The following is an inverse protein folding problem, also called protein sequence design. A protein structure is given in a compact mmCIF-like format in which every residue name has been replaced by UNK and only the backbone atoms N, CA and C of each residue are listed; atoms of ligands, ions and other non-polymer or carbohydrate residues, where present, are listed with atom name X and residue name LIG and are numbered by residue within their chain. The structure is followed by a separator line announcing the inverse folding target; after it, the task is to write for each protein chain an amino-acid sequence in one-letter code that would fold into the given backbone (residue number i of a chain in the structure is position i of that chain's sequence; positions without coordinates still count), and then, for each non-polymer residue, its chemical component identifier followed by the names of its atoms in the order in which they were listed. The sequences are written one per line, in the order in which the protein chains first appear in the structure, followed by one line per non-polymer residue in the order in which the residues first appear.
data_IF_352444988459
#
_entry.id   IF_352444988459
#
_cell.length_a   1.000
_cell.length_b   1.000
_cell.length_c   1.000
_cell.angle_alpha   90.00
_cell.angle_beta   90.00
_cell.angle_gamma   90.00
#
_symmetry.space_group_name_H-M   'P 1'
#
loop_
_entity.id
_entity.type
_entity.pdbx_description
1 polymer ?
#
# COMPACT_ATOMS: atom_id res chain seq x y z
N UNK A 1 -4.69 -20.68 10.27
CA UNK A 1 -4.45 -19.83 11.61
C UNK A 1 -5.74 -19.42 12.20
N UNK A 2 -5.09 -19.35 13.70
CA UNK A 2 -6.20 -18.78 14.55
C UNK A 2 -6.24 -17.24 14.87
N UNK A 3 -6.18 -16.33 13.54
CA UNK A 3 -6.71 -15.35 13.66
C UNK A 3 -8.15 -15.04 13.35
N UNK A 4 -8.19 -13.25 13.03
CA UNK A 4 -9.94 -12.96 12.38
C UNK A 4 -9.76 -12.83 11.19
N UNK A 5 -10.58 -12.73 10.51
CA UNK A 5 -10.87 -11.38 9.44
C UNK A 5 -11.79 -10.78 9.45
N UNK A 6 -11.17 -9.27 9.11
CA UNK A 6 -12.63 -8.19 8.97
C UNK A 6 -12.59 -7.66 7.60
N UNK A 7 -13.92 -8.42 6.94
CA UNK A 7 -14.23 -8.05 5.59
C UNK A 7 -14.79 -6.45 5.79
N UNK A 8 -14.66 -5.75 5.08
CA UNK A 8 -15.28 -4.80 4.75
C UNK A 8 -15.88 -4.28 3.13
N UNK A 9 -17.15 -4.14 3.27
CA UNK A 9 -18.05 -4.15 2.20
C UNK A 9 -17.94 -2.35 2.24
N UNK A 10 -17.86 -1.80 1.14
CA UNK A 10 -17.84 -0.56 1.31
C UNK A 10 -19.04 -0.39 -0.02
N UNK A 11 -20.13 0.62 0.26
CA UNK A 11 -21.46 0.99 -1.19
C UNK A 11 -20.89 1.50 -2.35
N UNK A 12 -19.60 2.22 -2.42
CA UNK A 12 -19.47 3.25 -3.39
C UNK A 12 -18.11 2.92 -3.36
N UNK A 13 -17.08 3.73 -4.37
CA UNK A 13 -15.91 4.28 -4.56
C UNK A 13 -15.67 5.56 -3.62
N UNK A 14 -17.06 6.07 -3.48
CA UNK A 14 -16.90 7.63 -3.44
C UNK A 14 -16.95 7.34 -1.51
N UNK A 15 -18.23 6.25 -0.82
CA UNK A 15 -18.08 5.65 0.40
C UNK A 15 -16.16 5.61 0.82
N UNK A 16 -15.84 4.80 -0.12
CA UNK A 16 -14.91 3.57 0.23
C UNK A 16 -13.59 5.26 0.33
N UNK A 17 -13.95 6.41 -0.21
CA UNK A 17 -12.11 6.74 -0.91
C UNK A 17 -12.85 7.76 0.84
N UNK A 18 -13.77 8.33 1.48
CA UNK A 18 -14.01 9.21 2.08
C UNK A 18 -14.02 8.53 3.29
N UNK A 19 -13.84 7.27 3.71
CA UNK A 19 -14.28 6.71 4.88
C UNK A 19 -12.91 6.59 5.77
N UNK A 20 -13.70 7.47 6.85
CA UNK A 20 -12.72 7.21 8.28
C UNK A 20 -11.78 5.69 8.41
N UNK A 21 -12.55 4.60 7.89
CA UNK A 21 -11.63 3.53 8.22
C UNK A 21 -10.11 3.32 7.75
N UNK A 22 -9.98 4.39 6.35
CA UNK A 22 -8.58 3.96 5.92
C UNK A 22 -7.47 4.44 6.58
N UNK A 23 -8.10 5.48 7.66
CA UNK A 23 -7.12 6.18 8.34
C UNK A 23 -6.96 5.58 9.82
N UNK A 24 -7.95 4.72 10.37
CA UNK A 24 -7.90 3.98 11.61
C UNK A 24 -6.35 3.16 11.59
N UNK A 25 -5.30 4.16 12.40
CA UNK A 25 -4.33 3.55 13.30
C UNK A 25 -4.99 2.05 13.84
N UNK A 26 -6.10 2.23 14.68
CA UNK A 26 -6.68 0.84 15.87
C UNK A 26 -6.65 -0.04 14.74
N UNK A 27 -7.33 -0.35 14.04
CA UNK A 27 -7.26 -1.28 12.54
C UNK A 27 -6.41 -1.74 12.04
N UNK A 28 -5.56 -0.76 11.66
CA UNK A 28 -4.09 -1.09 11.48
C UNK A 28 -3.01 -1.82 12.03
N UNK A 29 -3.00 -1.22 13.26
CA UNK A 29 -2.85 -2.16 14.18
C UNK A 29 -3.29 -3.73 14.55
N UNK A 30 -3.99 -4.06 14.71
CA UNK A 30 -4.45 -5.22 14.96
C UNK A 30 -4.69 -6.21 13.44
N UNK A 31 -3.64 -6.07 12.38
CA UNK A 31 -2.82 -6.57 11.78
C UNK A 31 -1.40 -7.05 12.58
N UNK A 32 -1.22 -6.71 13.66
CA UNK A 32 -0.04 -7.58 14.63
C UNK A 32 -0.50 -8.41 15.09
N UNK A 33 -2.37 -8.13 15.50
CA UNK A 33 -2.77 -9.50 16.04
C UNK A 33 -3.31 -10.51 15.16
N UNK A 34 -2.99 -10.72 14.02
CA UNK A 34 -3.77 -12.06 13.39
C UNK A 34 -4.81 -11.43 12.97
N UNK A 35 -5.18 -10.62 12.90
CA UNK A 35 -6.37 -9.69 12.33
C UNK A 35 -6.16 -9.40 10.87
N UNK A 36 -6.65 -10.37 10.01
CA UNK A 36 -6.88 -9.71 8.67
C UNK A 36 -7.57 -8.62 8.29
N UNK A 37 -7.42 -7.65 7.34
CA UNK A 37 -8.59 -6.93 6.98
C UNK A 37 -8.93 -6.89 5.75
N UNK A 38 -9.73 -7.18 4.52
CA UNK A 38 -10.16 -7.66 3.26
C UNK A 38 -10.94 -6.58 2.96
N UNK A 39 -11.40 -5.92 1.77
CA UNK A 39 -11.95 -5.20 1.32
C UNK A 39 -12.66 -6.34 0.15
N UNK A 40 -14.04 -6.09 0.38
CA UNK A 40 -15.07 -7.49 -0.20
C UNK A 40 -15.49 -6.63 -1.21
N UNK A 41 -15.83 -7.48 -2.06
CA UNK A 41 -16.82 -7.18 -3.19
C UNK A 41 -18.83 -8.13 -2.53
N UNK A 42 -19.78 -7.28 -2.15
CA UNK A 42 -20.58 -7.52 -2.11
C UNK A 42 -21.86 -8.09 -3.11
N UNK A 43 -21.32 -7.81 -4.23
CA UNK A 43 -22.13 -8.32 -5.80
C UNK A 43 -21.69 -10.13 -5.99
N UNK A 44 -20.56 -10.24 -5.44
CA UNK A 44 -19.97 -11.73 -5.77
C UNK A 44 -20.74 -12.59 -5.09
N UNK A 45 -20.92 -14.22 -5.14
CA UNK A 45 -21.88 -15.08 -4.38
C UNK A 45 -21.13 -15.01 -3.06
N UNK A 46 -19.50 -15.07 -2.95
CA UNK A 46 -19.01 -15.17 -1.66
C UNK A 46 -19.12 -13.67 -0.74
N UNK A 47 -18.97 -12.38 -1.00
CA UNK A 47 -19.47 -11.12 -0.55
C UNK A 47 -20.88 -11.77 -0.27
N UNK A 48 -21.74 -11.86 -1.12
CA UNK A 48 -23.34 -11.64 -0.12
C UNK A 48 -23.27 -12.96 1.17
N UNK A 49 -22.66 -14.09 0.92
CA UNK A 49 -22.67 -15.41 1.56
C UNK A 49 -22.52 -14.44 2.79
N UNK A 50 -20.94 -13.79 2.99
CA UNK A 50 -20.66 -13.66 3.75
C UNK A 50 -21.47 -12.15 4.90
N UNK A 51 -21.70 -11.17 3.91
CA UNK A 51 -22.81 -10.05 4.06
C UNK A 51 -24.03 -10.54 4.63
N UNK A 52 -24.77 -11.53 4.20
CA UNK A 52 -26.16 -12.08 4.60
C UNK A 52 -26.92 -11.21 4.72
N UNK A 53 -28.15 -10.33 5.58
CA UNK A 53 -28.80 -9.47 5.59
C UNK A 53 -28.88 -8.71 5.69
N UNK A 54 -27.59 -8.07 5.66
CA UNK A 54 -26.69 -6.48 5.93
C UNK A 54 -26.32 -6.04 4.43
N UNK A 55 -26.57 -4.57 4.41
CA UNK A 55 -26.50 -3.74 3.56
C UNK A 55 -25.07 -2.81 3.56
N UNK A 56 -24.42 -2.97 2.91
CA UNK A 56 -23.35 -2.06 2.37
C UNK A 56 -23.57 -0.70 2.33
N UNK A 57 -22.64 0.73 3.42
CA UNK A 57 -21.44 -0.07 4.42
C UNK A 57 -21.77 -0.96 5.35
N UNK A 58 -20.36 -1.70 5.33
CA UNK A 58 -20.75 -2.77 6.63
C UNK A 58 -19.36 -3.10 6.66
N UNK A 59 -19.28 -3.52 8.13
CA UNK A 59 -18.36 -4.66 8.05
C UNK A 59 -18.54 -5.87 8.56
N UNK A 60 -17.49 -7.16 8.60
CA UNK A 60 -18.28 -8.23 8.95
C UNK A 60 -17.18 -8.51 9.76
N UNK A 61 -16.95 -9.11 11.04
CA UNK A 61 -15.79 -10.11 11.43
C UNK A 61 -16.21 -11.26 11.66
N UNK A 62 -15.04 -12.03 10.97
CA UNK A 62 -15.64 -13.54 11.10
C UNK A 62 -14.25 -14.26 11.77
N UNK A 63 -14.16 -15.73 11.95
CA UNK A 63 -13.38 -16.68 12.11
C UNK A 63 -12.61 -17.15 10.83
N UNK A 64 -11.67 -18.03 10.74
CA UNK A 64 -10.51 -18.47 9.28
C UNK A 64 -11.94 -19.09 8.93
N UNK A 65 -12.77 -19.87 9.17
CA UNK A 65 -13.26 -20.52 8.70
C UNK A 65 -14.65 -20.67 8.03
N UNK A 66 -14.80 -19.07 7.86
CA UNK A 66 -15.81 -17.88 7.47
C UNK A 66 -16.68 -18.04 8.69
N UNK A 67 -17.24 -18.20 10.05
CA UNK A 67 -17.77 -18.22 10.42
C UNK A 67 -17.92 -16.83 11.10
N UNK A 68 -19.52 -15.85 10.93
CA UNK A 68 -19.96 -14.38 11.28
C UNK A 68 -19.32 -14.97 12.97
N UNK A 69 -18.51 -13.49 13.37
CA UNK A 69 -18.89 -12.96 14.75
C UNK A 69 -19.36 -12.02 15.13
N UNK A 70 -19.46 -10.93 14.02
CA UNK A 70 -20.68 -9.77 14.28
C UNK A 70 -20.46 -8.68 13.07
N UNK A 71 -21.08 -7.79 13.30
CA UNK A 71 -21.18 -6.74 11.97
C UNK A 71 -21.39 -5.51 12.31
N UNK A 72 -20.92 -5.16 11.92
CA UNK A 72 -21.07 -3.41 11.94
C UNK A 72 -21.73 -2.85 10.74
N UNK A 73 -22.65 -1.92 10.46
CA UNK A 73 -23.27 -1.60 9.65
C UNK A 73 -23.62 -0.32 9.88
N UNK A 74 -23.24 0.40 8.37
CA UNK A 74 -23.77 1.61 7.92
C UNK A 74 -25.14 2.64 8.04
N UNK A 75 -24.95 3.62 8.38
CA UNK A 75 -26.16 4.47 8.37
C UNK A 75 -26.11 5.61 7.36
N UNK A 76 -26.94 5.59 6.75
CA UNK A 76 -27.31 7.28 6.00
C UNK A 76 -25.90 6.91 4.50
N UNK A 77 -26.02 6.03 4.50
CA UNK A 77 -24.57 5.46 3.39
C UNK A 77 -23.08 5.53 4.30
N UNK A 78 -23.05 5.54 5.34
CA UNK A 78 -21.52 6.04 5.69
C UNK A 78 -21.85 5.20 7.28
N UNK A 79 -20.23 4.16 7.04
CA UNK A 79 -19.68 3.43 7.92
C UNK A 79 -18.79 4.07 8.64
N UNK A 80 -19.42 4.33 10.16
CA UNK A 80 -18.44 5.23 10.73
C UNK A 80 -17.39 4.54 11.61
N UNK A 81 -15.79 4.61 11.64
CA UNK A 81 -14.76 3.98 12.35
C UNK A 81 -14.86 3.69 13.60
N UNK A 82 -15.52 4.46 14.62
CA UNK A 82 -15.86 3.70 15.66
C UNK A 82 -16.69 2.48 15.71
N UNK A 83 -17.82 2.26 15.07
CA UNK A 83 -18.45 0.92 15.01
C UNK A 83 -17.51 -0.15 14.89
N UNK A 84 -17.01 0.27 13.45
CA UNK A 84 -16.11 -1.22 13.57
C UNK A 84 -14.65 -1.55 14.73
N UNK A 85 -14.51 -0.20 14.80
CA UNK A 85 -13.36 -0.35 16.07
C UNK A 85 -13.90 -0.89 17.41
N UNK A 86 -15.26 -0.54 17.92
CA UNK A 86 -15.70 -1.40 18.75
C UNK A 86 -16.21 -2.62 18.40
N UNK A 87 -16.33 -3.33 17.47
CA UNK A 87 -16.83 -4.73 17.20
C UNK A 87 -15.43 -5.55 17.37
N UNK A 88 -14.54 -4.50 16.69
CA UNK A 88 -13.34 -5.70 16.91
C UNK A 88 -13.18 -5.71 18.36
N UNK A 89 -12.43 -4.28 19.11
CA UNK A 89 -11.94 -4.38 20.27
C UNK A 89 -12.57 -4.77 21.28
N UNK A 90 -14.24 -5.33 21.07
CA UNK A 90 -15.19 -6.11 21.71
C UNK A 90 -14.83 -7.71 21.83
N UNK A 91 -14.73 -8.34 20.72
CA UNK A 91 -14.15 -9.35 20.04
C UNK A 91 -13.02 -10.00 21.20
N UNK A 92 -12.07 -8.54 20.58
CA UNK A 92 -10.42 -8.75 21.57
C UNK A 92 -10.38 -8.92 22.82
N UNK A 93 -11.40 -7.87 23.35
CA UNK A 93 -11.38 -8.29 25.06
C UNK A 93 -12.36 -9.46 25.58
N UNK A 94 -13.17 -10.04 24.61
CA UNK A 94 -13.59 -10.72 25.19
C UNK A 94 -12.88 -12.35 25.27
N UNK A 95 -12.00 -12.31 24.07
CA UNK A 95 -11.14 -13.66 23.72
C UNK A 95 -10.13 -13.48 25.00
N UNK A 96 -9.73 -11.86 25.39
CA UNK A 96 -8.66 -11.99 26.20
C UNK A 96 -9.37 -12.31 27.76
N UNK A 97 -10.34 -12.17 27.72
CA UNK A 97 -11.08 -12.37 29.38
C UNK A 97 -11.28 -14.21 29.55
N UNK A 98 -11.28 -14.33 28.25
CA UNK A 98 -11.77 -16.24 28.14
C UNK A 98 -10.13 -16.83 28.78
N UNK A 99 -9.17 -16.07 27.97
CA UNK A 99 -7.68 -16.41 28.06
C UNK A 99 -7.83 -16.72 29.87
N UNK A 100 -7.75 -15.24 30.02
CA UNK A 100 -7.43 -15.23 31.97
C UNK A 100 -7.91 -16.21 32.54
N UNK A 101 -9.52 -16.29 32.14
CA UNK A 101 -10.29 -17.46 32.75
C UNK A 101 -9.70 -18.73 32.66
N UNK A 102 -9.09 -18.96 31.64
CA UNK A 102 -8.16 -20.84 30.99
C UNK A 102 -7.36 -20.74 31.88
N UNK A 103 -6.05 -19.77 32.62
CA UNK A 103 -4.93 -19.23 32.87
C UNK A 103 -4.98 -20.02 34.40
N UNK A 104 -6.55 -18.90 34.98
CA UNK A 104 -7.03 -19.20 36.08
C UNK A 104 -7.35 -20.43 36.36
N UNK A 105 -8.05 -21.01 35.66
CA UNK A 105 -8.39 -22.48 35.88
C UNK A 105 -7.69 -23.29 35.60
N UNK A 106 -6.58 -23.38 34.73
CA UNK A 106 -5.31 -23.98 34.60
C UNK A 106 -4.42 -24.20 36.05
N UNK A 107 -4.10 -23.42 36.70
CA UNK A 107 -2.84 -22.97 37.56
C UNK A 107 -4.12 -24.01 39.29
N UNK A 108 -5.39 -23.65 39.15
CA UNK A 108 -6.60 -24.14 40.13
C UNK A 108 -6.56 -25.49 39.52
N UNK A 109 -6.31 -26.28 38.70
CA UNK A 109 -6.06 -27.60 38.10
C UNK A 109 -4.86 -28.45 38.47
N UNK A 110 -3.75 -27.76 38.35
CA UNK A 110 -2.43 -27.54 38.78
C UNK A 110 -2.14 -28.06 40.50
N UNK A 111 -2.59 -26.89 41.14
CA UNK A 111 -2.90 -27.07 42.51
C UNK A 111 -3.58 -27.93 42.96
N UNK A 112 -4.68 -28.59 42.38
CA UNK A 112 -5.33 -29.88 43.03
C UNK A 112 -5.04 -31.36 42.34
N UNK A 113 -3.43 -31.05 41.53
CA UNK A 113 -2.76 -32.54 41.20
C UNK A 113 -3.41 -32.93 39.50
N UNK A 114 -4.56 -32.04 39.17
CA UNK A 114 -4.89 -32.30 37.56
C UNK A 114 -4.17 -31.60 36.86
N UNK A 115 -3.00 -32.32 36.57
CA UNK A 115 -1.82 -31.61 35.60
C UNK A 115 -2.25 -31.92 34.24
N UNK A 116 -3.13 -32.97 33.57
CA UNK A 116 -3.32 -33.23 32.45
C UNK A 116 -4.43 -32.21 31.99
N UNK A 117 -5.44 -31.60 32.64
CA UNK A 117 -6.33 -30.72 33.06
C UNK A 117 -5.87 -29.51 32.54
N UNK A 118 -4.84 -28.81 33.30
CA UNK A 118 -4.10 -27.92 33.63
C UNK A 118 -3.08 -27.55 32.35
N UNK A 119 -2.37 -28.83 31.94
CA UNK A 119 -1.20 -28.60 30.29
C UNK A 119 -2.54 -28.49 29.52
N UNK A 120 -3.68 -29.20 29.35
CA UNK A 120 -4.75 -28.51 28.13
C UNK A 120 -5.31 -27.36 27.99
N UNK A 121 -5.56 -26.70 29.20
CA UNK A 121 -5.50 -25.37 29.65
C UNK A 121 -4.95 -24.53 28.71
N UNK A 122 -3.16 -24.59 29.34
CA UNK A 122 -2.30 -23.53 29.18
C UNK A 122 -2.14 -24.15 27.34
N UNK A 123 -1.91 -25.08 27.22
CA UNK A 123 -1.76 -25.25 25.36
C UNK A 123 -3.30 -24.76 24.38
N UNK A 124 -4.45 -24.69 25.35
CA UNK A 124 -5.29 -23.63 24.64
C UNK A 124 -4.61 -22.13 24.65
N UNK A 125 -4.65 -21.87 25.77
CA UNK A 125 -3.66 -20.11 25.86
C UNK A 125 -2.72 -19.92 24.69
N UNK A 126 -1.77 -20.97 25.01
CA UNK A 126 -0.86 -20.90 24.00
C UNK A 126 -0.85 -20.92 22.69
N UNK A 127 -1.78 -21.41 22.18
CA UNK A 127 -2.29 -21.50 20.94
C UNK A 127 -3.22 -20.14 20.07
N UNK A 128 -3.32 -18.94 21.37
CA UNK A 128 -3.46 -17.67 20.88
C UNK A 128 -2.30 -17.14 20.64
N UNK A 129 -1.19 -17.10 20.75
CA UNK A 129 0.43 -16.71 20.93
C UNK A 129 0.18 -15.53 19.87
N UNK A 130 -0.60 -15.23 18.74
CA UNK A 130 -0.27 -14.23 17.27
C UNK A 130 -1.06 -13.14 18.13
N UNK A 131 -2.69 -13.41 18.91
CA UNK A 131 -3.31 -12.26 18.96
C UNK A 131 -2.75 -11.98 20.60
N UNK A 132 -2.59 -12.72 21.15
CA UNK A 132 -2.45 -12.86 23.12
C UNK A 132 -1.00 -12.92 23.45
N UNK A 133 0.35 -12.45 22.55
CA UNK A 133 1.49 -12.63 23.09
C UNK A 133 1.92 -12.92 24.47
N UNK A 134 1.45 -11.77 25.30
CA UNK A 134 1.75 -12.10 26.86
C UNK A 134 0.97 -13.13 27.02
N UNK A 135 0.03 -13.25 26.83
CA UNK A 135 -0.71 -14.80 27.93
C UNK A 135 0.17 -15.93 27.25
N UNK A 136 0.25 -16.08 26.21
CA UNK A 136 0.36 -17.23 25.63
C UNK A 136 2.04 -17.32 26.36
N UNK A 137 3.27 -16.23 26.38
CA UNK A 137 4.06 -16.60 27.42
C UNK A 137 4.24 -16.81 28.54
N UNK A 138 2.81 -16.73 29.45
CA UNK A 138 2.53 -16.69 30.65
C UNK A 138 2.34 -18.33 30.82
N UNK A 139 1.42 -18.80 29.88
CA UNK A 139 0.69 -20.00 29.93
C UNK A 139 2.05 -20.89 29.54
N UNK A 140 3.36 -20.62 28.14
CA UNK A 140 4.42 -21.55 28.07
C UNK A 140 5.42 -21.57 29.67
N UNK A 141 5.56 -20.29 29.99
CA UNK A 141 6.22 -20.63 31.90
C UNK A 141 5.47 -21.78 32.65
N UNK A 142 3.87 -21.69 32.61
CA UNK A 142 3.08 -22.62 33.19
C UNK A 142 3.63 -24.23 32.91
N UNK A 143 3.14 -24.59 31.31
CA UNK A 143 4.03 -25.71 30.58
C UNK A 143 4.90 -25.93 31.13
N UNK A 144 5.86 -25.06 31.32
CA UNK A 144 7.55 -25.64 31.37
C UNK A 144 7.69 -26.03 32.69
N UNK A 145 6.67 -25.83 33.98
CA UNK A 145 6.85 -26.15 35.11
C UNK A 145 6.28 -27.76 35.59
N UNK A 146 5.26 -27.65 34.23
CA UNK A 146 5.02 -28.92 34.20
C UNK A 146 5.75 -30.40 33.59
N UNK A 147 6.45 -29.77 33.43
CA UNK A 147 7.36 -30.95 32.28
C UNK A 147 7.21 -30.87 30.92
N UNK A 148 6.57 -29.93 30.10
CA UNK A 148 6.20 -29.81 28.90
C UNK A 148 7.19 -28.85 27.99
N UNK A 149 7.64 -29.63 27.30
CA UNK A 149 8.91 -28.51 26.40
C UNK A 149 7.82 -27.86 25.26
N UNK A 150 7.98 -26.69 25.59
CA UNK A 150 7.44 -25.53 24.96
C UNK A 150 8.41 -24.94 23.97
N UNK A 151 9.43 -25.22 23.23
CA UNK A 151 10.65 -24.69 22.14
C UNK A 151 9.63 -23.84 21.41
N UNK A 152 8.46 -24.00 21.04
CA UNK A 152 7.89 -22.89 20.06
C UNK A 152 8.15 -21.86 20.44
N UNK A 153 8.08 -21.09 21.50
CA UNK A 153 7.35 -20.22 22.09
C UNK A 153 8.95 -19.37 23.10
N UNK A 154 10.07 -19.89 22.52
CA UNK A 154 10.90 -19.15 23.12
C UNK A 154 12.10 -18.67 22.46
N UNK A 155 12.37 -18.37 21.19
CA UNK A 155 13.43 -18.41 20.42
C UNK A 155 13.13 -17.44 19.14
N UNK A 156 11.25 -17.20 18.55
CA UNK A 156 10.86 -16.43 17.48
C UNK A 156 10.87 -14.92 18.05
N UNK A 157 11.95 -13.77 18.02
CA UNK A 157 11.97 -12.78 18.64
C UNK A 157 10.41 -12.09 18.43
N UNK A 158 9.73 -12.16 19.96
CA UNK A 158 8.58 -11.30 19.79
C UNK A 158 8.60 -9.98 19.25
N UNK A 159 7.50 -10.10 18.03
CA UNK A 159 7.12 -8.79 17.72
C UNK A 159 6.64 -7.96 18.27
N UNK A 160 7.07 -6.58 18.48
CA UNK A 160 6.91 -5.64 19.20
C UNK A 160 5.35 -5.30 19.26
N UNK A 161 4.86 -5.33 20.88
CA UNK A 161 3.04 -5.61 20.81
C UNK A 161 2.65 -3.94 20.12
N UNK A 162 2.07 -4.04 19.53
CA UNK A 162 1.15 -2.77 19.13
C UNK A 162 0.68 -1.67 20.27
N UNK A 163 0.83 -0.64 20.55
CA UNK A 163 0.39 0.32 21.85
C UNK A 163 -1.19 0.75 20.84
N UNK A 164 -1.87 0.30 21.72
CA UNK A 164 -3.19 0.95 21.99
C UNK A 164 -3.49 1.94 23.21
N UNK A 165 -2.69 2.41 23.60
CA UNK A 165 -2.83 3.48 24.76
C UNK A 165 -3.25 4.98 23.92
N UNK A 166 -4.41 5.24 24.86
CA UNK A 166 -5.18 6.38 23.86
C UNK A 166 -3.82 8.03 23.84
N UNK A 167 -3.28 7.95 24.70
CA UNK A 167 -2.85 8.78 24.59
C UNK A 167 -1.19 8.96 23.99
N UNK A 168 -0.60 7.96 23.84
CA UNK A 168 0.51 7.68 23.07
C UNK A 168 -0.31 7.53 21.75
N UNK A 169 -1.06 6.81 21.03
CA UNK A 169 -2.05 7.00 19.98
C UNK A 169 -2.57 8.17 19.10
N UNK A 170 -2.81 9.01 20.24
CA UNK A 170 -3.12 10.41 20.13
C UNK A 170 -1.51 11.07 19.68
N UNK A 171 -0.47 10.79 20.36
CA UNK A 171 0.59 11.68 20.31
C UNK A 171 1.43 11.00 18.55
N UNK A 172 1.50 9.82 18.61
CA UNK A 172 2.17 9.21 17.59
C UNK A 172 1.17 10.05 16.05
N UNK A 173 0.12 9.73 16.02
CA UNK A 173 -0.76 10.17 14.92
C UNK A 173 -0.78 11.87 14.87
N UNK A 174 -0.56 12.89 15.82
CA UNK A 174 -0.13 13.79 15.81
C UNK A 174 1.06 14.28 15.08
N UNK A 175 2.37 13.16 15.49
CA UNK A 175 3.93 13.31 14.85
C UNK A 175 3.84 12.89 13.37
N UNK A 176 2.95 11.84 13.01
CA UNK A 176 2.40 11.45 11.49
C UNK A 176 1.92 12.90 10.88
N UNK A 177 1.21 13.27 11.37
CA UNK A 177 0.34 14.90 10.72
C UNK A 177 1.19 15.54 10.55
N UNK A 178 2.20 16.08 11.41
CA UNK A 178 3.20 16.79 11.14
C UNK A 178 4.28 16.84 10.47
N UNK A 179 4.53 15.21 10.58
CA UNK A 179 5.31 14.85 9.13
C UNK A 179 4.98 14.92 7.82
N UNK A 180 3.52 14.54 7.87
CA UNK A 180 2.92 15.08 6.25
C UNK A 180 2.86 16.60 6.01
N UNK A 181 2.74 17.13 7.27
CA UNK A 181 3.04 18.56 7.11
C UNK A 181 3.88 19.21 6.17
N UNK A 182 5.35 18.64 7.38
CA UNK A 182 6.55 18.72 6.28
C UNK A 182 6.79 18.61 4.88
N UNK A 183 6.34 17.37 4.83
CA UNK A 183 6.21 16.53 3.82
C UNK A 183 5.62 17.53 2.47
N UNK A 184 4.60 17.66 2.62
CA UNK A 184 4.13 18.82 1.71
C UNK A 184 4.42 19.88 1.36
N UNK A 185 4.89 20.54 2.76
CA UNK A 185 5.68 21.74 2.66
C UNK A 185 7.49 21.81 2.15
N UNK A 186 7.52 20.38 1.24
CA UNK A 186 9.06 20.05 0.85
C UNK A 186 10.05 20.18 1.63
N UNK A 187 9.79 19.89 2.92
CA UNK A 187 10.48 19.83 3.86
C UNK A 187 10.88 18.51 4.45
N UNK A 188 11.53 17.76 3.61
CA UNK A 188 11.33 16.42 3.45
C UNK A 188 12.59 15.99 4.93
N UNK A 189 13.98 16.46 5.02
CA UNK A 189 14.14 16.14 6.17
C UNK A 189 13.68 16.23 7.72
N UNK A 190 13.06 17.07 7.60
CA UNK A 190 11.67 17.03 8.78
C UNK A 190 10.81 16.09 9.05
N UNK A 191 10.04 15.97 7.66
CA UNK A 191 9.12 14.74 7.52
C UNK A 191 9.78 13.35 7.78
N UNK A 192 11.16 12.85 7.64
CA UNK A 192 12.06 12.01 7.67
C UNK A 192 11.70 11.38 9.32
N UNK A 193 12.49 12.83 9.91
CA UNK A 193 12.65 13.06 11.20
C UNK A 193 11.67 12.14 11.94
N UNK A 194 10.42 12.81 12.19
CA UNK A 194 8.97 13.10 11.97
C UNK A 194 8.26 11.75 11.75
N UNK A 195 8.36 11.30 10.69
CA UNK A 195 7.77 9.45 10.48
C UNK A 195 9.10 8.80 11.17
N UNK A 196 10.46 9.01 11.18
CA UNK A 196 11.14 8.29 12.30
C UNK A 196 11.29 8.36 13.67
N UNK A 197 10.25 9.42 13.94
CA UNK A 197 10.19 9.26 15.52
C UNK A 197 8.79 8.65 15.93
N UNK A 198 7.71 8.57 14.80
CA UNK A 198 6.12 8.19 14.90
C UNK A 198 6.70 6.65 14.71
N UNK A 199 7.62 6.11 13.73
CA UNK A 199 8.00 4.50 13.77
C UNK A 199 8.82 4.07 15.15
N UNK A 200 9.89 5.06 15.91
CA UNK A 200 10.33 4.42 17.16
C UNK A 200 9.28 4.58 18.70
N UNK A 201 8.01 5.61 18.47
CA UNK A 201 7.21 5.29 19.30
C UNK A 201 6.30 4.39 19.43
N UNK A 202 6.11 3.37 17.93
CA UNK A 202 5.40 2.17 17.58
C UNK A 202 6.00 0.99 16.82
N UNK A 203 7.06 0.15 17.07
CA UNK A 203 8.13 -0.15 15.98
C UNK A 203 6.57 -1.28 15.46
N UNK A 204 5.59 -1.55 15.91
CA UNK A 204 4.56 -2.40 15.35
C UNK A 204 3.78 -1.66 14.58
N UNK A 205 3.97 -0.34 14.50
CA UNK A 205 2.61 0.49 13.24
C UNK A 205 3.21 0.52 11.98
N UNK A 206 2.84 -0.24 10.81
CA UNK A 206 3.55 -0.23 9.66
C UNK A 206 3.64 1.02 8.89
N UNK A 207 2.49 2.12 9.63
CA UNK A 207 2.19 3.19 8.57
C UNK A 207 3.55 4.40 8.88
N UNK A 208 4.31 4.55 10.21
CA UNK A 208 5.54 5.40 9.62
C UNK A 208 6.46 5.21 8.82
N UNK A 209 6.57 3.37 8.56
CA UNK A 209 7.63 3.20 7.24
C UNK A 209 6.76 3.41 5.67
N UNK A 210 5.43 2.89 5.91
CA UNK A 210 5.03 3.16 4.19
C UNK A 210 5.19 5.16 3.85
N UNK A 211 5.25 5.71 4.78
CA UNK A 211 5.73 6.96 4.11
C UNK A 211 7.31 7.25 3.94
N UNK A 212 7.43 6.95 4.82
CA UNK A 212 9.58 6.89 5.17
C UNK A 212 9.86 6.32 3.35
N UNK A 213 9.01 5.09 3.54
CA UNK A 213 9.70 4.31 1.70
C UNK A 213 9.04 5.36 0.88
N UNK A 214 7.78 5.69 0.72
CA UNK A 214 7.15 6.77 -0.44
C UNK A 214 8.65 7.96 -0.10
N UNK A 215 8.57 8.32 1.09
CA UNK A 215 9.60 9.51 1.13
C UNK A 215 10.70 9.57 0.05
N UNK A 216 11.32 8.37 0.74
CA UNK A 216 12.86 8.19 -0.03
C UNK A 216 12.86 7.82 -1.74
N UNK A 217 11.66 7.05 -2.06
CA UNK A 217 11.42 6.79 -3.51
C UNK A 217 11.41 7.62 -4.35
N UNK A 218 10.44 8.56 -3.89
CA UNK A 218 9.71 9.55 -4.18
C UNK A 218 10.45 10.92 -4.41
N UNK A 219 10.67 11.28 -3.12
CA UNK A 219 11.29 12.77 -3.10
C UNK A 219 12.73 13.01 -2.99
N UNK A 220 13.39 11.92 -2.02
CA UNK A 220 14.80 12.43 -1.72
C UNK A 220 15.94 11.20 -2.38
N UNK A 221 15.36 10.13 -3.44
CA UNK A 221 15.76 9.18 -4.39
C UNK A 221 17.04 8.64 -3.13
N UNK A 222 16.85 8.22 -2.11
CA UNK A 222 17.37 6.94 -1.07
C UNK A 222 17.10 5.20 -1.44
N UNK A 223 17.44 5.06 -2.66
CA UNK A 223 16.53 3.78 -3.18
C UNK A 223 16.92 2.93 -1.95
N UNK A 224 17.96 2.64 -1.86
CA UNK A 224 18.80 1.73 -0.64
C UNK A 224 17.76 1.59 0.67
N UNK A 225 17.64 2.73 1.03
CA UNK A 225 16.19 3.10 2.71
C UNK A 225 15.36 2.78 1.77
N UNK A 226 14.57 3.04 0.91
CA UNK A 226 13.24 3.11 0.72
C UNK A 226 13.04 1.20 0.15
N UNK A 227 14.04 0.71 -0.14
CA UNK A 227 13.82 -0.73 -0.69
C UNK A 227 14.04 -1.65 0.93
N UNK A 228 14.91 -1.15 1.52
CA UNK A 228 14.85 -1.76 3.31
C UNK A 228 14.05 -1.42 3.65
N UNK A 229 13.30 -0.26 4.02
CA UNK A 229 11.88 -0.16 4.00
C UNK A 229 11.09 -0.83 3.79
N UNK A 230 10.67 -1.10 2.82
CA UNK A 230 9.43 -1.57 1.66
C UNK A 230 9.56 -3.09 2.59
N UNK A 231 10.63 -3.57 2.09
CA UNK A 231 11.22 -5.23 2.30
C UNK A 231 10.84 -5.27 4.10
N UNK A 232 10.99 -4.09 5.10
CA UNK A 232 10.52 -4.40 6.72
C UNK A 232 9.07 -4.87 6.81
N UNK A 233 8.45 -4.13 5.91
CA UNK A 233 6.66 -3.83 5.83
C UNK A 233 6.13 -5.08 4.97
N UNK A 234 6.76 -5.61 4.28
CA UNK A 234 6.69 -6.99 4.41
C UNK A 234 7.16 -8.20 4.72
N UNK A 235 7.84 -7.76 5.62
CA UNK A 235 8.39 -8.85 6.50
C UNK A 235 8.03 -8.74 8.22
N UNK A 236 6.82 -7.85 8.22
CA UNK A 236 6.21 -7.73 9.39
C UNK A 236 4.63 -8.01 9.43
N UNK A 237 3.59 -8.13 10.53
CA UNK A 237 2.43 -8.16 10.37
C UNK A 237 2.08 -6.66 10.22
N UNK A 238 1.53 -6.07 8.91
CA UNK A 238 1.22 -4.80 8.63
C UNK A 238 -0.17 -4.73 7.64
N UNK A 239 -0.97 -4.08 7.99
CA UNK A 239 -2.49 -3.38 7.10
C UNK A 239 -2.31 -3.78 5.63
N UNK A 240 -3.08 -3.88 5.01
CA UNK A 240 -3.54 -4.05 3.21
C UNK A 240 -2.41 -3.15 2.35
N UNK A 241 -2.90 -1.97 3.48
CA UNK A 241 -2.51 -0.26 2.40
C UNK A 241 -1.22 -0.43 1.94
N UNK A 242 -0.33 -0.69 4.01
CA UNK A 242 0.76 -0.73 3.85
C UNK A 242 1.98 -1.69 3.06
N UNK A 243 1.13 -2.73 3.14
CA UNK A 243 1.59 -3.91 2.23
C UNK A 243 1.42 -3.90 0.76
N UNK A 244 0.37 -3.14 0.31
CA UNK A 244 0.32 -2.97 -1.00
C UNK A 244 1.13 -1.66 -1.73
N UNK A 245 1.57 -0.32 -0.56
CA UNK A 245 2.31 0.24 -1.19
C UNK A 245 3.49 -0.42 -1.29
N UNK A 246 3.93 -1.11 0.04
CA UNK A 246 5.46 -1.96 -0.28
C UNK A 246 5.47 -2.60 -1.41
N UNK A 247 4.47 -3.07 -1.97
CA UNK A 247 4.73 -3.79 -2.80
C UNK A 247 4.70 -3.15 -4.52
N UNK A 248 3.74 -2.37 -4.44
CA UNK A 248 4.05 -0.91 -5.38
C UNK A 248 5.20 -0.22 -5.44
N UNK A 249 6.10 -0.12 -4.70
CA UNK A 249 7.26 0.53 -4.70
C UNK A 249 8.23 -0.25 -5.32
N UNK A 250 8.39 -1.64 -3.92
CA UNK A 250 9.53 -2.58 -4.59
C UNK A 250 9.64 -2.56 -6.17
N UNK A 251 8.11 -3.30 -6.83
CA UNK A 251 8.05 -3.41 -7.89
C UNK A 251 8.23 -1.78 -9.14
N UNK A 252 7.88 -0.86 -8.66
CA UNK A 252 8.65 0.38 -9.77
C UNK A 252 9.61 -0.02 -9.24
N UNK A 253 10.58 0.16 -8.44
CA UNK A 253 12.13 0.09 -8.41
C UNK A 253 12.98 -1.30 -8.73
N UNK A 254 11.79 -2.40 -9.07
CA UNK A 254 12.73 -3.77 -9.55
C UNK A 254 12.42 -2.93 -11.47
N UNK A 255 11.62 -2.60 -11.69
CA UNK A 255 11.31 -2.54 -12.77
C UNK A 255 12.58 -1.52 -13.48
N UNK A 256 13.18 -0.48 -12.70
CA UNK A 256 13.87 0.40 -12.66
C UNK A 256 15.45 0.05 -12.70
N UNK A 257 15.63 -0.93 -12.54
CA UNK A 257 16.40 -1.78 -12.47
C UNK A 257 16.47 -3.09 -13.43
N UNK A 258 15.25 -2.98 -14.17
CA UNK A 258 15.37 -3.67 -15.57
C UNK A 258 14.61 -5.10 -15.42
N UNK A 259 14.50 -5.70 -14.00
CA UNK A 259 13.61 -6.51 -13.81
C UNK A 259 12.30 -6.64 -14.28
N UNK A 260 11.78 -6.40 -15.10
CA UNK A 260 10.47 -6.01 -15.45
C UNK A 260 9.13 -6.99 -15.19
N UNK A 261 9.60 -8.44 -15.33
CA UNK A 261 8.60 -9.11 -15.27
C UNK A 261 8.24 -9.42 -13.31
N UNK A 262 9.52 -9.33 -12.84
CA UNK A 262 9.40 -9.56 -11.28
C UNK A 262 8.93 -8.16 -10.53
N UNK A 263 9.09 -6.52 -11.48
CA UNK A 263 8.47 -5.78 -10.83
C UNK A 263 6.60 -5.74 -11.17
N UNK A 264 6.20 -6.45 -12.50
CA UNK A 264 5.42 -6.87 -12.64
C UNK A 264 4.45 -7.23 -12.13
N UNK A 265 5.17 -8.22 -11.78
CA UNK A 265 4.21 -9.32 -10.66
C UNK A 265 4.03 -8.79 -8.79
N UNK A 266 4.75 -7.80 -9.08
CA UNK A 266 5.02 -7.29 -7.54
C UNK A 266 3.54 -5.89 -7.75
N UNK A 267 3.59 -4.82 -8.49
CA UNK A 267 2.35 -4.23 -9.04
C UNK A 267 0.94 -4.74 -9.38
N UNK A 268 1.11 -5.80 -10.03
CA UNK A 268 -0.15 -7.10 -9.92
C UNK A 268 -0.57 -7.46 -8.57
N UNK A 269 0.55 -8.04 -7.94
CA UNK A 269 0.12 -8.11 -6.27
C UNK A 269 -0.21 -7.29 -5.49
N UNK A 270 0.30 -6.20 -5.12
CA UNK A 270 -0.17 -4.60 -4.81
C UNK A 270 -1.53 -4.29 -5.28
N UNK A 271 -2.60 -4.60 -6.31
CA UNK A 271 -3.48 -4.15 -6.64
C UNK A 271 -4.58 -5.48 -5.92
N UNK A 272 -4.12 -6.62 -5.87
CA UNK A 272 -4.88 -7.86 -5.30
C UNK A 272 -4.71 -7.54 -3.60
N UNK A 273 -3.79 -6.84 -2.94
CA UNK A 273 -3.86 -6.86 -1.93
C UNK A 273 -4.88 -5.90 -1.54
N UNK A 274 -4.50 -4.66 -2.07
CA UNK A 274 -5.44 -3.22 -2.03
C UNK A 274 -5.82 -2.59 -3.43
N UNK A 275 -6.89 -1.94 -3.16
CA UNK A 275 -6.55 -1.26 -4.73
C UNK A 275 -6.16 0.10 -4.58
N UNK A 276 -5.02 0.71 -5.38
CA UNK A 276 -4.12 1.92 -5.74
C UNK A 276 -4.65 2.42 -6.76
N UNK A 277 -4.77 3.62 -6.93
CA UNK A 277 -4.83 4.21 -8.17
C UNK A 277 -3.31 4.41 -8.98
N UNK A 278 -2.68 4.59 -7.90
CA UNK A 278 -0.93 4.88 -8.49
C UNK A 278 -0.73 3.24 -9.31
N UNK A 279 -0.80 2.34 -8.59
CA UNK A 279 -0.77 0.92 -9.06
C UNK A 279 -1.54 0.36 -9.95
N UNK A 280 -2.80 0.82 -10.36
CA UNK A 280 -3.37 1.15 -11.45
C UNK A 280 -2.68 1.65 -12.62
N UNK A 281 -2.25 2.95 -12.98
CA UNK A 281 -1.34 4.37 -13.58
C UNK A 281 -0.50 3.36 -14.01
N UNK A 282 0.64 2.80 -13.06
CA UNK A 282 1.67 1.84 -13.51
C UNK A 282 1.28 0.70 -14.20
N UNK A 283 0.22 -0.10 -14.05
CA UNK A 283 0.08 -1.05 -14.39
C UNK A 283 -0.25 -0.79 -15.99
N UNK A 284 -1.19 0.21 -16.35
CA UNK A 284 -1.61 0.97 -17.60
C UNK A 284 -0.13 1.48 -18.65
N UNK A 285 0.52 1.67 -17.70
CA UNK A 285 2.22 2.76 -18.57
C UNK A 285 2.48 1.19 -18.92
N UNK A 286 2.90 0.17 -18.27
CA UNK A 286 3.60 -1.54 -18.45
C UNK A 286 2.89 -1.78 -19.89
N UNK A 287 1.13 -1.65 -19.97
CA UNK A 287 0.83 -2.30 -20.78
C UNK A 287 0.84 -1.61 -22.05
N UNK A 288 1.17 -0.56 -21.91
CA UNK A 288 0.77 0.63 -22.85
C UNK A 288 2.13 0.50 -23.78
N UNK A 289 3.27 0.11 -22.96
CA UNK A 289 4.90 -0.23 -23.58
C UNK A 289 5.13 -1.56 -24.39
N UNK A 290 3.81 -2.43 -23.79
CA UNK A 290 3.57 -3.60 -24.44
C UNK A 290 3.17 -3.82 -25.53
N UNK A 291 2.52 -2.31 -25.93
CA UNK A 291 1.63 -2.17 -27.12
C UNK A 291 -0.43 -3.22 -26.71
N UNK A 292 -0.09 -3.39 -25.67
CA UNK A 292 -1.87 -3.77 -25.19
C UNK A 292 -2.85 -3.05 -24.49
N UNK A 293 -3.27 -2.17 -25.91
CA UNK A 293 -4.39 -1.23 -26.10
C UNK A 293 -5.39 -1.35 -25.05
N UNK A 294 -5.36 -2.50 -24.97
CA UNK A 294 -6.89 -3.40 -24.47
C UNK A 294 -6.81 -2.73 -22.46
N UNK A 295 -5.33 -4.08 -21.90
CA UNK A 295 -5.38 -3.71 -20.89
C UNK A 295 -4.91 -2.12 -20.37
N UNK A 296 -4.01 -1.49 -20.83
CA UNK A 296 -4.21 0.27 -20.71
C UNK A 296 -5.45 0.69 -20.53
N UNK A 297 -5.87 0.76 -21.38
CA UNK A 297 -7.38 1.35 -21.27
C UNK A 297 -8.49 0.89 -20.00
N UNK A 298 -8.21 -0.33 -19.72
CA UNK A 298 -8.94 -1.40 -18.17
C UNK A 298 -8.44 -1.04 -17.43
N UNK A 299 -6.45 -0.82 -17.11
CA UNK A 299 -6.14 -0.24 -16.37
C UNK A 299 -6.20 1.39 -15.86
N UNK A 300 -6.32 1.96 -16.57
CA UNK A 300 -6.50 3.82 -16.84
C UNK A 300 -8.38 3.81 -16.00
N UNK A 301 -9.20 3.07 -16.41
CA UNK A 301 -10.73 3.05 -15.97
C UNK A 301 -10.77 2.29 -14.44
N UNK A 302 -10.04 1.78 -13.97
CA UNK A 302 -9.52 1.30 -12.65
C UNK A 302 -9.34 2.28 -11.86
N UNK A 303 -8.44 2.75 -12.51
CA UNK A 303 -7.69 4.06 -11.96
C UNK A 303 -8.50 5.23 -11.62
N UNK A 304 -9.37 5.63 -12.73
CA UNK A 304 -10.32 6.62 -12.87
C UNK A 304 -11.43 6.43 -11.88
N UNK A 305 -11.84 4.94 -11.64
CA UNK A 305 -12.95 4.68 -10.55
C UNK A 305 -12.87 5.04 -9.47
N UNK A 306 -11.33 4.63 -9.17
CA UNK A 306 -10.91 4.58 -7.84
C UNK A 306 -11.42 6.46 -7.18
N UNK A 307 -10.81 7.09 -8.61
CA UNK A 307 -11.04 8.79 -7.98
C UNK A 307 -11.26 9.48 -9.26
N UNK A 308 -12.49 9.96 -10.08
CA UNK A 308 -12.98 10.20 -11.24
C UNK A 308 -12.61 11.51 -11.10
N UNK A 309 -12.51 12.31 -10.10
CA UNK A 309 -12.53 13.75 -9.99
C UNK A 309 -10.89 14.20 -9.39
N UNK A 310 -10.31 13.12 -9.20
CA UNK A 310 -8.77 13.90 -9.16
C UNK A 310 -7.93 14.12 -10.35
N UNK A 311 -7.75 15.28 -10.41
CA UNK A 311 -6.95 15.98 -11.39
C UNK A 311 -5.51 15.31 -11.69
N UNK A 312 -5.02 15.07 -11.40
CA UNK A 312 -4.03 14.07 -11.50
C UNK A 312 -4.65 12.57 -12.53
N UNK A 313 -5.44 11.86 -12.04
CA UNK A 313 -5.65 10.81 -12.83
C UNK A 313 -6.67 11.17 -14.02
N UNK A 314 -7.16 12.46 -13.90
CA UNK A 314 -7.53 12.72 -15.21
C UNK A 314 -6.55 13.38 -16.52
N UNK A 315 -5.70 14.25 -15.98
CA UNK A 315 -4.17 14.37 -16.97
C UNK A 315 -4.01 12.94 -17.19
N UNK A 316 -3.68 11.92 -16.32
CA UNK A 316 -3.31 10.48 -16.48
C UNK A 316 -3.92 10.02 -17.68
N UNK A 317 -4.80 10.06 -17.70
CA UNK A 317 -5.71 9.38 -18.94
C UNK A 317 -5.83 9.82 -20.21
N UNK A 318 -5.61 11.71 -19.79
CA UNK A 318 -5.46 12.83 -20.93
C UNK A 318 -4.21 12.50 -21.81
N UNK A 319 -3.23 11.60 -21.58
CA UNK A 319 -1.71 11.55 -21.94
C UNK A 319 -2.05 10.35 -22.73
N UNK A 320 -2.80 9.02 -22.60
CA UNK A 320 -3.30 7.81 -23.03
C UNK A 320 -4.32 8.09 -24.39
N UNK A 321 -5.41 9.26 -24.03
CA UNK A 321 -6.15 9.80 -24.95
C UNK A 321 -5.32 10.42 -26.04
N UNK A 322 -4.69 11.36 -25.71
CA UNK A 322 -3.33 12.22 -26.30
C UNK A 322 -3.16 11.55 -27.81
N UNK A 323 -2.14 10.18 -27.84
CA UNK A 323 -2.20 9.35 -28.64
C UNK A 323 -3.10 8.09 -29.26
N UNK A 324 -4.36 8.11 -29.08
CA UNK A 324 -5.36 7.18 -29.53
C UNK A 324 -7.07 8.18 -29.92
N UNK A 325 -6.30 9.17 -30.69
CA UNK A 325 -7.10 9.86 -31.79
C UNK A 325 -8.23 10.99 -30.83
N UNK A 326 -8.45 10.99 -29.38
CA UNK A 326 -9.05 12.00 -28.72
C UNK A 326 -8.14 13.33 -28.48
N UNK A 327 -7.38 14.12 -29.20
CA UNK A 327 -6.39 15.17 -29.19
C UNK A 327 -7.00 16.02 -28.57
N UNK A 328 -7.99 16.84 -28.80
CA UNK A 328 -8.98 17.94 -29.03
C UNK A 328 -9.42 17.57 -27.28
N UNK A 329 -9.97 16.51 -26.43
CA UNK A 329 -10.06 16.35 -25.54
C UNK A 329 -9.40 16.10 -24.20
N UNK A 330 -8.40 15.56 -24.64
CA UNK A 330 -6.78 15.06 -24.11
C UNK A 330 -6.36 16.93 -23.96
N UNK A 331 -6.15 17.53 -24.86
CA UNK A 331 -5.99 19.31 -24.63
C UNK A 331 -6.66 19.85 -23.54
N UNK A 332 -7.99 19.98 -23.84
CA UNK A 332 -9.31 20.59 -22.83
C UNK A 332 -8.37 19.86 -21.40
N UNK A 333 -8.60 18.89 -21.20
CA UNK A 333 -7.87 18.44 -19.96
C UNK A 333 -6.51 18.98 -19.35
N UNK A 334 -5.70 18.95 -20.69
CA UNK A 334 -4.67 19.74 -19.81
C UNK A 334 -4.19 20.94 -19.61
N UNK A 335 -5.29 21.68 -20.60
CA UNK A 335 -5.59 23.16 -20.16
C UNK A 335 -6.13 23.87 -18.82
N UNK A 336 -6.91 23.13 -18.58
CA UNK A 336 -7.81 22.86 -17.03
C UNK A 336 -6.88 22.67 -15.88
N UNK A 337 -6.17 21.98 -15.92
CA UNK A 337 -5.27 21.61 -15.31
C UNK A 337 -3.75 21.81 -14.95
N UNK A 338 -3.38 22.89 -16.01
CA UNK A 338 -1.81 23.24 -16.17
C UNK A 338 -1.30 23.52 -15.20
N UNK A 339 -1.98 23.95 -13.91
CA UNK A 339 -1.09 24.40 -13.16
C UNK A 339 -0.94 23.44 -11.96
N UNK A 340 -1.06 22.25 -12.19
CA UNK A 340 -1.15 21.05 -11.13
C UNK A 340 0.72 20.76 -11.60
N UNK A 341 1.55 21.29 -10.82
CA UNK A 341 2.83 20.71 -10.67
C UNK A 341 3.58 19.28 -10.87
N UNK A 342 2.39 18.83 -9.77
CA UNK A 342 2.89 17.14 -10.09
C UNK A 342 2.64 16.60 -11.20
N UNK A 343 1.61 16.90 -12.02
CA UNK A 343 0.89 16.57 -13.42
C UNK A 343 1.55 17.04 -14.42
N UNK A 344 2.98 17.62 -14.00
CA UNK A 344 4.09 18.36 -15.64
C UNK A 344 4.49 17.27 -16.40
N UNK A 345 4.96 15.99 -16.21
CA UNK A 345 5.59 15.06 -16.57
C UNK A 345 3.94 14.64 -17.80
N UNK A 346 3.01 14.13 -17.28
CA UNK A 346 1.61 13.73 -18.20
C UNK A 346 1.28 14.92 -18.59
N UNK A 347 1.23 16.19 -18.54
CA UNK A 347 0.96 17.28 -19.14
C UNK A 347 2.10 17.46 -20.45
N UNK A 348 2.95 17.21 -20.27
CA UNK A 348 3.72 17.63 -21.38
C UNK A 348 3.59 16.04 -22.22
N UNK A 349 3.14 14.73 -21.76
CA UNK A 349 3.15 14.16 -22.93
C UNK A 349 2.00 14.07 -23.74
N UNK A 350 1.05 14.42 -23.00
CA UNK A 350 -0.70 15.16 -24.14
C UNK A 350 0.26 16.29 -25.30
N UNK A 351 0.95 17.20 -24.45
CA UNK A 351 0.98 18.33 -25.70
C UNK A 351 2.09 17.69 -26.39
N UNK A 352 3.21 16.99 -26.48
CA UNK A 352 4.01 16.06 -27.06
C UNK A 352 3.31 15.44 -28.20
N UNK A 353 2.94 14.65 -27.91
CA UNK A 353 1.45 13.91 -28.78
C UNK A 353 0.92 14.52 -29.49
N UNK A 354 -0.04 16.00 -29.11
CA UNK A 354 -1.08 16.14 -30.19
C UNK A 354 0.58 17.77 -30.54
N UNK A 355 1.63 17.39 -31.19
CA UNK A 355 2.26 18.45 -31.96
C UNK A 355 3.02 19.61 -30.95
N UNK A 356 2.69 20.22 -29.87
CA UNK A 356 2.79 21.39 -29.13
C UNK A 356 4.31 21.24 -28.25
N UNK A 357 5.28 20.92 -29.21
CA UNK A 357 6.54 20.80 -29.15
C UNK A 357 7.01 21.85 -27.67
N UNK A 358 7.00 23.24 -28.05
CA UNK A 358 7.71 24.13 -27.29
C UNK A 358 6.78 23.83 -25.80
N UNK A 359 5.51 23.74 -25.57
CA UNK A 359 4.53 23.20 -24.54
C UNK A 359 5.10 22.40 -24.10
N UNK A 360 5.49 20.57 -24.42
CA UNK A 360 5.76 19.74 -24.02
C UNK A 360 7.29 20.08 -23.18
N UNK A 361 8.08 20.73 -23.83
CA UNK A 361 9.04 21.17 -23.68
C UNK A 361 9.82 21.86 -22.54
N UNK A 362 8.61 22.93 -22.25
CA UNK A 362 8.67 23.67 -21.25
C UNK A 362 8.15 23.06 -19.57
N UNK A 363 7.29 21.82 -20.12
CA UNK A 363 6.47 21.96 -19.13
C UNK A 363 7.35 20.30 -18.19
N UNK A 364 8.21 19.91 -19.26
CA UNK A 364 9.20 18.90 -18.89
C UNK A 364 10.37 19.56 -18.01
N UNK A 365 11.14 20.57 -18.37
CA UNK A 365 11.70 21.46 -17.70
C UNK A 365 11.58 21.63 -16.40
N UNK A 366 9.57 21.57 -16.44
CA UNK A 366 9.12 22.59 -14.96
C UNK A 366 9.21 21.09 -14.01
N UNK A 367 8.66 20.13 -14.63
CA UNK A 367 8.89 18.62 -13.85
C UNK A 367 10.60 19.14 -13.31
N UNK A 368 11.66 18.51 -14.26
CA UNK A 368 12.74 18.48 -13.79
C UNK A 368 12.94 19.38 -13.11
N UNK A 369 13.28 20.67 -12.84
CA UNK A 369 13.78 21.86 -12.59
C UNK A 369 13.34 22.38 -11.36
N UNK A 370 11.66 21.87 -11.75
CA UNK A 370 10.89 23.19 -10.71
C UNK A 370 10.25 22.27 -9.81
N UNK A 371 9.40 21.08 -9.86
CA UNK A 371 9.15 20.03 -9.23
C UNK A 371 10.01 18.96 -8.63
N UNK A 372 11.09 18.61 -9.40
CA UNK A 372 12.20 17.42 -9.04
C UNK A 372 13.07 18.43 -8.42
N UNK A 373 13.69 18.43 -7.10
CA UNK A 373 14.14 18.97 -6.30
C UNK A 373 15.87 18.27 -6.23
N UNK A 374 15.13 16.66 -6.78
CA UNK A 374 16.58 16.02 -6.10
C UNK A 374 17.14 15.27 -7.29
N UNK A 375 18.62 15.52 -7.36
CA UNK A 375 18.93 14.82 -8.85
C UNK A 375 19.06 13.54 -8.87
N UNK A 376 19.19 12.97 -7.87
CA UNK A 376 18.81 11.68 -7.53
C UNK A 376 17.58 10.65 -7.89
N UNK A 377 16.35 11.61 -8.21
CA UNK A 377 14.77 11.40 -8.71
C UNK A 377 15.14 11.73 -10.09
N UNK A 378 15.57 12.91 -10.38
CA UNK A 378 15.46 13.59 -11.57
C UNK A 378 16.27 12.60 -12.71
N UNK A 379 17.26 12.04 -12.51
CA UNK A 379 18.28 11.51 -13.30
C UNK A 379 17.27 10.17 -13.71
N UNK A 380 16.91 9.70 -12.99
CA UNK A 380 15.53 8.39 -13.45
C UNK A 380 14.34 8.66 -14.01
N UNK A 381 14.07 9.65 -13.50
CA UNK A 381 12.81 10.21 -14.43
C UNK A 381 13.33 10.91 -15.71
N UNK A 382 14.04 11.49 -15.76
CA UNK A 382 14.76 11.74 -17.17
C UNK A 382 15.45 10.87 -18.04
N UNK A 383 15.45 9.55 -17.42
CA UNK A 383 15.40 8.29 -18.30
C UNK A 383 14.16 7.71 -18.39
N UNK A 384 13.42 7.65 -17.89
CA UNK A 384 11.93 7.33 -18.38
C UNK A 384 11.69 7.95 -19.64
N UNK A 385 11.55 9.74 -19.38
CA UNK A 385 11.37 10.31 -20.37
C UNK A 385 12.08 9.78 -21.64
N UNK A 386 13.20 9.68 -21.55
CA UNK A 386 13.73 8.89 -23.04
C UNK A 386 13.53 7.98 -23.67
N UNK A 387 12.91 6.70 -22.95
CA UNK A 387 12.43 5.68 -23.47
C UNK A 387 10.92 5.34 -24.08
N UNK A 388 9.89 6.37 -22.91
CA UNK A 388 8.26 6.53 -23.02
C UNK A 388 8.31 7.09 -24.43
N UNK A 389 6.78 6.05 -24.77
CA UNK A 389 6.62 6.38 -25.78
C UNK A 389 5.63 7.42 -26.25
N UNK A 390 5.09 7.93 -25.13
CA UNK A 390 5.05 9.42 -25.51
C UNK A 390 5.68 10.31 -25.83
N UNK A 391 6.64 10.44 -25.58
CA UNK A 391 7.89 11.58 -26.24
C UNK A 391 8.56 10.97 -27.04
N UNK A 392 8.37 10.34 -28.36
CA UNK A 392 8.62 9.80 -29.58
C UNK A 392 8.99 10.67 -30.18
N UNK A 393 8.03 11.72 -30.11
CA UNK A 393 8.25 12.98 -31.09
C UNK A 393 9.21 13.97 -30.73
N UNK A 394 9.54 14.10 -29.48
CA UNK A 394 10.80 14.63 -29.06
C UNK A 394 12.13 13.81 -28.85
N UNK A 395 12.19 12.55 -28.97
CA UNK A 395 13.61 12.35 -28.76
C UNK A 395 14.94 12.35 -29.20
N UNK A 396 14.89 12.90 -30.83
CA UNK A 396 15.42 13.38 -31.60
C UNK A 396 16.16 14.78 -31.38
N UNK A 397 15.01 15.70 -30.88
CA UNK A 397 14.96 16.76 -30.46
C UNK A 397 16.01 17.31 -29.48
N UNK A 398 17.10 18.42 -30.07
CA UNK A 398 18.04 18.93 -29.64
C UNK A 398 18.07 19.24 -28.20
N UNK A 399 16.73 20.06 -28.02
CA UNK A 399 16.73 20.83 -26.60
C UNK A 399 16.19 19.34 -25.62
N UNK A 400 15.49 18.85 -26.31
CA UNK A 400 14.58 17.65 -25.35
C UNK A 400 15.97 16.64 -24.95
N UNK A 401 17.06 16.20 -25.84
CA UNK A 401 18.45 15.59 -25.40
C UNK A 401 19.23 16.24 -24.52
N UNK A 402 19.27 17.64 -24.88
CA UNK A 402 20.04 18.72 -23.73
C UNK A 402 19.27 18.73 -22.24
N UNK A 403 17.91 18.52 -22.56
CA UNK A 403 17.02 18.78 -21.26
C UNK A 403 17.08 17.84 -20.55
N UNK A 404 17.14 16.66 -20.83
CA UNK A 404 17.61 15.04 -20.47
C UNK A 404 19.07 14.61 -20.47
N UNK A 405 20.31 15.65 -20.62
CA UNK A 405 21.62 14.85 -20.32
C UNK A 405 22.38 14.50 -19.25
N UNK A 406 21.40 14.32 -17.78
CA UNK A 406 21.94 14.15 -16.97
C UNK A 406 20.79 12.69 -16.37
N UNK A 407 19.90 12.15 -17.10
CA UNK A 407 19.52 10.86 -17.31
C UNK A 407 20.98 9.60 -17.10
N UNK A 408 19.97 8.62 -15.93
CA UNK A 408 21.28 7.41 -15.31
C UNK A 408 21.30 6.80 -16.23
N UNK A 409 20.43 6.40 -17.63
CA UNK A 409 21.28 5.89 -18.99
C UNK A 409 20.97 4.16 -18.41
N UNK A 410 20.49 4.06 -17.47
CA UNK A 410 20.18 2.63 -16.97
C UNK A 410 18.67 1.33 -17.77
N UNK A 411 18.07 2.19 -18.30
CA UNK A 411 16.57 1.76 -19.45
C UNK A 411 17.36 1.16 -20.82
N UNK A 412 17.22 0.16 -21.29
CA UNK A 412 17.11 -0.05 -22.53
C UNK A 412 16.87 1.20 -24.04
N UNK A 413 17.82 2.38 -24.17
CA UNK A 413 16.92 2.80 -25.42
C UNK A 413 16.49 2.37 -26.47
N UNK A 414 14.87 2.93 -26.95
CA UNK A 414 14.20 2.30 -28.18
C UNK A 414 15.14 2.30 -29.54
N UNK A 415 16.04 2.93 -29.19
CA UNK A 415 17.06 2.91 -31.05
C UNK A 415 18.43 1.93 -30.31
N UNK A 416 18.68 0.97 -30.25
CA UNK A 416 19.38 -0.29 -30.57
C UNK A 416 18.75 -1.74 -31.18
N UNK A 417 17.62 -2.06 -31.93
CA UNK A 417 16.96 -2.81 -32.62
C UNK A 417 17.03 -2.87 -33.74
N UNK A 418 17.81 -1.89 -34.65
CA UNK A 418 17.87 -1.73 -35.98
C UNK A 418 19.26 -2.14 -36.54
N UNK A 419 19.77 -3.76 -36.02
CA UNK A 419 21.15 -4.09 -36.27
C UNK A 419 21.47 -5.58 -35.80
N UNK A 420 20.78 -6.39 -36.46
CA UNK A 420 20.86 -7.98 -36.47
C UNK A 420 20.63 -8.81 -37.28
N UNK A 421 21.24 -8.68 -38.48
CA UNK A 421 20.96 -9.07 -40.11
C UNK A 421 20.76 -10.59 -40.00
N UNK A 422 19.39 -10.57 -40.75
CA UNK A 422 19.64 -12.44 -40.96
C UNK A 422 20.73 -12.90 -41.24
N UNK A 423 21.41 -13.72 -40.58
CA UNK A 423 22.31 -15.16 -40.99
C UNK A 423 21.29 -15.77 -40.48
N UNK A 424 20.52 -16.25 -42.05
CA UNK A 424 20.23 -17.20 -42.47
C UNK A 424 21.23 -18.27 -42.81
N UNK A 425 21.21 -19.60 -42.08
CA UNK A 425 22.36 -20.43 -42.61
C UNK A 425 21.56 -21.78 -42.95
N UNK A 426 21.62 -22.21 -44.37
CA UNK A 426 21.29 -23.72 -44.25
C UNK A 426 22.01 -24.63 -43.97
#
# INVERSE_FOLDING_TARGET
MAGLVLYWFPLTNEELKKSSLRESRTLSLYSALCLSTELADYRTPAGQKLLGDSRPPAAVLVEPDGSVIGKAEGKDGILKVDQVEKLVAGEVKKREDALDASLKDGRDKEKAGDNDAAIKLFRAVLDQKCMFPKKAKDAAKELKKLGVNVSEVTDAGVAPAPVFDSRQSARIERVMRDGLKAEVASNYAEAERLYGQAHRLDPADPAPLRYLGELYRHHTGEWDKARATFEAILGMPADPLSRAVAQHGLGKMTIHDGEFKKGLALIESSVKTYPLALAYRNLAVFWNSEGDRAKTERYIQKALALDPEDPYNLVFAAAFMAGTGHGDEALKIARENEALLPASYNLAAVYAQTGQREKALALLRRHFFEYERYRSVRAKEMMEARVDAVFASLREDPAFVALTHDADGKLPSPAVTMGARSVVNR
#
